data_IF_483113229262
#
_entry.id   IF_483113229262
#
_cell.length_a   1.000
_cell.length_b   1.000
_cell.length_c   1.000
_cell.angle_alpha   90.00
_cell.angle_beta   90.00
_cell.angle_gamma   90.00
#
_symmetry.space_group_name_H-M   'P 1'
#
loop_
_entity.id
_entity.type
_entity.pdbx_description
1 polymer ?
#
# COMPACT_ATOMS: atom_id res chain seq x y z
N UNK A 1 10.83 -6.94 2.64
CA UNK A 1 10.93 -8.26 1.93
C UNK A 1 12.43 -8.15 1.41
N UNK A 2 13.32 -9.15 1.16
CA UNK A 2 14.29 -9.16 0.57
C UNK A 2 14.02 -10.46 -0.32
N UNK A 3 13.26 -10.64 -0.64
CA UNK A 3 12.78 -11.66 -1.54
C UNK A 3 11.47 -11.09 -2.76
N UNK A 4 11.29 -11.89 -3.23
CA UNK A 4 9.95 -11.28 -4.28
C UNK A 4 8.58 -11.60 -3.38
N UNK A 5 7.99 -11.01 -3.73
CA UNK A 5 6.41 -10.98 -3.49
C UNK A 5 5.92 -12.24 -3.45
N UNK A 6 6.09 -13.22 -4.86
CA UNK A 6 5.26 -14.67 -4.86
C UNK A 6 6.32 -15.76 -4.26
N UNK A 7 7.76 -15.54 -3.82
CA UNK A 7 7.95 -16.47 -3.41
C UNK A 7 7.65 -16.42 -1.89
N UNK A 8 7.15 -15.05 -1.00
CA UNK A 8 6.89 -14.87 0.33
C UNK A 8 5.48 -15.03 0.50
N UNK A 9 4.60 -15.51 -0.92
CA UNK A 9 3.15 -15.88 -0.65
C UNK A 9 3.54 -17.33 -0.36
N UNK A 10 4.47 -18.39 -1.24
CA UNK A 10 4.64 -19.45 -1.16
C UNK A 10 5.10 -20.10 0.25
N UNK A 11 6.01 -19.33 0.65
CA UNK A 11 6.66 -19.23 2.09
C UNK A 11 5.49 -19.60 3.06
N UNK A 12 4.81 -18.04 3.59
CA UNK A 12 3.41 -18.47 4.23
C UNK A 12 2.24 -18.99 4.02
N UNK A 13 1.85 -19.89 2.73
CA UNK A 13 0.88 -20.64 2.32
C UNK A 13 -0.55 -19.80 1.68
N UNK A 14 -0.41 -18.91 1.43
CA UNK A 14 -1.06 -17.40 1.33
C UNK A 14 -1.68 -17.45 0.05
N UNK A 15 -3.07 -17.40 -0.30
CA UNK A 15 -3.47 -17.92 -1.30
C UNK A 15 -3.65 -16.87 -2.23
N UNK A 16 -3.56 -15.46 -1.75
CA UNK A 16 -4.59 -14.01 -1.74
C UNK A 16 -3.43 -13.44 -1.65
N UNK A 17 -3.29 -12.63 -2.85
CA UNK A 17 -2.77 -10.62 -2.32
C UNK A 17 -3.82 -9.76 -2.26
N UNK A 18 -4.04 -8.89 -1.53
CA UNK A 18 -4.89 -8.08 -0.96
C UNK A 18 -3.99 -6.72 -1.75
N UNK A 19 -4.92 -6.02 -2.59
CA UNK A 19 -4.55 -4.61 -3.08
C UNK A 19 -5.53 -3.50 -3.08
N UNK A 20 -5.08 -2.41 -2.81
CA UNK A 20 -6.37 -1.19 -2.75
C UNK A 20 -6.04 -0.61 -4.16
N UNK A 21 -7.33 -0.23 -4.87
CA UNK A 21 -7.71 1.04 -5.99
C UNK A 21 -8.40 2.06 -5.55
N UNK A 22 -7.29 3.34 -5.60
CA UNK A 22 -7.64 4.34 -5.30
C UNK A 22 -8.65 5.21 -6.10
N UNK A 23 -7.69 5.24 -7.71
CA UNK A 23 -8.49 5.88 -8.36
C UNK A 23 -8.11 5.27 -9.96
N UNK A 24 -8.33 5.11 -10.89
CA UNK A 24 -7.91 4.99 -12.43
C UNK A 24 -6.78 5.11 -12.67
N UNK A 25 -5.77 5.98 -12.31
CA UNK A 25 -4.38 6.09 -12.68
C UNK A 25 -3.42 4.90 -11.58
N UNK A 26 -4.19 4.30 -10.47
CA UNK A 26 -3.24 3.17 -9.92
C UNK A 26 -3.37 1.92 -10.37
N UNK A 27 -4.97 1.63 -11.64
CA UNK A 27 -4.94 0.75 -12.05
C UNK A 27 -3.88 -0.28 -13.15
N UNK A 28 -3.62 0.61 -14.07
CA UNK A 28 -2.68 0.02 -14.80
C UNK A 28 -1.56 -0.39 -14.07
N UNK A 29 -0.63 0.24 -13.09
CA UNK A 29 0.56 -0.09 -12.39
C UNK A 29 -0.06 -1.82 -11.67
N UNK A 30 -1.41 -1.64 -10.96
CA UNK A 30 -1.26 -2.98 -10.32
C UNK A 30 -1.77 -3.88 -10.79
N UNK A 31 -2.44 -3.40 -12.40
CA UNK A 31 -2.83 -4.83 -13.08
C UNK A 31 -1.69 -5.59 -13.82
N UNK A 32 -0.63 -4.71 -14.42
CA UNK A 32 0.91 -5.14 -14.62
C UNK A 32 1.53 -5.54 -13.97
N UNK A 33 1.24 -5.48 -12.37
CA UNK A 33 2.06 -6.16 -11.15
C UNK A 33 1.43 -7.52 -10.80
N UNK A 34 -0.22 -7.79 -10.74
CA UNK A 34 -0.82 -8.61 -10.63
C UNK A 34 -1.28 -9.58 -12.06
N UNK A 35 -0.95 -9.05 -13.23
CA UNK A 35 -0.07 -10.21 -14.11
C UNK A 35 1.00 -11.10 -14.30
N UNK A 36 2.35 -10.12 -13.83
CA UNK A 36 3.22 -10.74 -13.31
C UNK A 36 3.31 -11.66 -12.20
N UNK A 37 2.98 -11.64 -11.17
CA UNK A 37 2.77 -12.11 -10.05
C UNK A 37 1.93 -13.74 -10.27
N UNK A 38 0.77 -13.34 -11.23
CA UNK A 38 -0.10 -14.57 -11.83
C UNK A 38 0.75 -15.97 -12.44
N UNK A 39 2.08 -14.93 -13.21
CA UNK A 39 2.59 -15.79 -13.95
C UNK A 39 4.08 -16.75 -13.41
N UNK A 40 4.21 -15.77 -12.11
CA UNK A 40 5.42 -16.59 -11.19
C UNK A 40 4.36 -17.31 -9.87
N UNK A 41 3.25 -17.20 -9.58
CA UNK A 41 2.51 -18.05 -8.58
C UNK A 41 1.28 -17.98 -8.73
N UNK A 42 1.01 -19.20 -9.99
CA UNK A 42 -0.17 -19.67 -10.62
C UNK A 42 -1.27 -19.95 -9.51
N UNK A 43 -0.72 -20.40 -8.54
CA UNK A 43 -1.87 -20.82 -7.98
C UNK A 43 -1.99 -19.46 -6.36
N UNK A 44 -1.99 -18.19 -6.36
CA UNK A 44 -2.12 -17.37 -5.90
C UNK A 44 -3.14 -16.32 -6.65
N UNK A 45 -4.33 -15.81 -6.24
CA UNK A 45 -4.92 -15.20 -7.21
C UNK A 45 -4.57 -13.39 -5.99
N UNK A 46 -5.18 -12.20 -7.20
CA UNK A 46 -4.71 -10.91 -7.00
C UNK A 46 -6.07 -10.43 -6.88
N UNK A 47 -6.33 -10.01 -5.43
CA UNK A 47 -7.84 -9.37 -5.30
C UNK A 47 -7.88 -7.81 -5.09
N UNK A 48 -8.28 -7.08 -5.72
CA UNK A 48 -8.47 -5.84 -5.58
C UNK A 48 -9.33 -5.12 -4.86
N UNK A 49 -9.26 -4.31 -4.10
CA UNK A 49 -10.71 -3.80 -3.05
C UNK A 49 -10.51 -2.24 -3.44
N UNK A 50 -11.52 -1.10 -3.26
CA UNK A 50 -11.78 -0.24 -3.14
C UNK A 50 -11.81 0.50 -1.40
N UNK A 51 -10.84 1.81 -0.94
CA UNK A 51 -11.26 2.42 0.07
C UNK A 51 -12.61 2.69 0.26
N UNK A 52 -13.16 2.98 1.44
CA UNK A 52 -13.82 3.77 1.60
C UNK A 52 -14.02 5.43 0.89
N UNK A 53 -14.61 6.62 0.30
CA UNK A 53 -14.90 8.12 -0.10
C UNK A 53 -13.77 8.23 0.65
N UNK A 54 -13.99 8.61 1.82
CA UNK A 54 -12.95 9.46 2.86
C UNK A 54 -11.24 9.22 2.78
N UNK A 55 -11.06 7.96 1.84
CA UNK A 55 -9.65 8.10 2.32
C UNK A 55 -9.03 7.77 1.23
N UNK A 56 -9.85 7.80 0.18
CA UNK A 56 -9.53 7.68 -1.71
C UNK A 56 -8.28 9.15 -1.97
N UNK A 57 -8.31 9.86 -1.23
CA UNK A 57 -6.93 11.02 -1.34
C UNK A 57 -5.79 10.84 -0.80
N UNK A 58 -6.18 10.13 0.19
CA UNK A 58 -4.80 9.77 1.19
C UNK A 58 -3.64 8.91 0.37
N UNK A 59 -2.35 9.63 0.41
CA UNK A 59 -1.76 9.22 -0.32
C UNK A 59 0.16 8.95 0.84
N UNK A 60 1.10 8.27 1.00
CA UNK A 60 1.68 8.33 2.22
C UNK A 60 2.89 9.31 1.87
N UNK A 61 3.02 9.47 0.39
CA UNK A 61 4.12 10.83 0.27
C UNK A 61 3.38 11.78 0.48
N UNK A 62 2.43 12.06 -0.15
CA UNK A 62 1.33 13.37 0.82
C UNK A 62 1.38 13.56 2.24
N UNK A 63 1.02 13.19 3.00
CA UNK A 63 1.50 12.90 4.24
C UNK A 63 2.54 13.05 5.18
N UNK A 64 3.48 12.33 4.03
CA UNK A 64 4.88 12.18 4.23
C UNK A 64 5.51 14.15 4.28
N UNK A 65 4.96 14.32 3.13
CA UNK A 65 5.57 15.76 3.01
C UNK A 65 4.41 16.75 3.47
N UNK A 66 3.42 16.78 4.18
CA UNK A 66 2.65 17.91 4.94
C UNK A 66 3.67 17.25 6.09
N UNK A 67 3.95 16.40 6.63
CA UNK A 67 4.78 16.31 8.48
C UNK A 67 6.09 16.84 8.08
N UNK A 68 6.48 16.82 7.08
CA UNK A 68 8.27 17.50 6.41
C UNK A 68 8.07 18.97 6.45
N UNK A 69 7.05 19.47 6.20
CA UNK A 69 6.56 21.20 6.00
C UNK A 69 6.10 21.69 7.52
N UNK A 70 6.27 20.54 9.04
CA UNK A 70 5.77 20.82 10.38
C UNK A 70 3.88 21.20 9.78
N UNK A 71 3.27 20.61 9.14
CA UNK A 71 1.93 20.24 9.03
C UNK A 71 1.11 19.11 10.17
N UNK A 72 0.15 19.43 10.43
CA UNK A 72 -0.88 18.51 11.00
C UNK A 72 -1.29 17.37 9.99
N UNK A 73 -0.93 16.01 10.40
CA UNK A 73 -1.17 15.25 9.63
C UNK A 73 -2.11 13.83 10.94
N UNK A 74 -3.09 14.45 11.96
CA UNK A 74 -3.73 13.87 12.90
C UNK A 74 -4.98 12.95 12.55
N UNK A 75 -5.54 14.43 11.37
CA UNK A 75 -6.49 13.44 10.39
C UNK A 75 -6.41 12.54 9.42
N UNK A 76 -4.98 12.13 8.85
CA UNK A 76 -4.85 11.16 7.92
C UNK A 76 -3.88 9.67 8.54
N UNK A 77 -3.64 9.75 9.61
CA UNK A 77 -3.01 8.53 10.24
C UNK A 77 -3.23 8.06 11.59
N UNK A 78 -3.10 7.23 12.24
CA UNK A 78 -3.40 6.29 13.11
C UNK A 78 -2.14 7.48 13.93
N UNK A 79 -2.60 7.37 15.82
CA UNK A 79 -1.81 8.59 16.63
C UNK A 79 -0.53 7.75 17.01
N UNK A 80 -0.09 6.66 16.55
CA UNK A 80 0.81 5.54 16.67
C UNK A 80 2.18 6.10 15.54
N UNK A 81 1.27 6.63 14.36
CA UNK A 81 2.14 7.06 13.12
C UNK A 81 2.86 8.48 13.21
N UNK A 82 1.78 9.11 13.67
CA UNK A 82 2.08 10.36 13.72
C UNK A 82 3.09 10.61 14.93
N UNK A 83 3.31 9.88 16.03
CA UNK A 83 4.49 9.99 16.82
C UNK A 83 5.91 9.26 15.97
N UNK A 84 5.48 8.22 15.91
CA UNK A 84 6.42 7.61 14.60
C UNK A 84 7.39 8.53 13.55
N UNK A 85 6.65 9.57 12.56
CA UNK A 85 7.12 10.55 12.02
C UNK A 85 7.49 12.00 12.37
N UNK A 86 7.17 12.08 13.77
CA UNK A 86 7.54 13.31 14.24
C UNK A 86 8.84 12.79 15.01
N UNK A 87 9.31 11.56 15.55
CA UNK A 87 10.70 11.13 15.76
C UNK A 87 11.46 10.81 14.81
N UNK A 88 11.14 10.60 13.46
CA UNK A 88 12.02 9.95 12.38
C UNK A 88 12.35 11.61 11.62
N UNK A 89 11.49 12.96 11.89
CA UNK A 89 11.79 14.06 11.02
C UNK A 89 12.14 14.92 12.06
N UNK A 90 12.69 14.67 13.33
CA UNK A 90 13.68 15.13 14.45
C UNK A 90 14.78 15.18 14.02
#
# INVERSE_FOLDING_TARGET
FNSLLADFVGEVGAKVVLRGLRAVSDFEYEFQLASMNRRLAPDVETMFLTPDEGFSFISSSLVREIAKLGGDVTAFVHPKVKEALADRLR
#
